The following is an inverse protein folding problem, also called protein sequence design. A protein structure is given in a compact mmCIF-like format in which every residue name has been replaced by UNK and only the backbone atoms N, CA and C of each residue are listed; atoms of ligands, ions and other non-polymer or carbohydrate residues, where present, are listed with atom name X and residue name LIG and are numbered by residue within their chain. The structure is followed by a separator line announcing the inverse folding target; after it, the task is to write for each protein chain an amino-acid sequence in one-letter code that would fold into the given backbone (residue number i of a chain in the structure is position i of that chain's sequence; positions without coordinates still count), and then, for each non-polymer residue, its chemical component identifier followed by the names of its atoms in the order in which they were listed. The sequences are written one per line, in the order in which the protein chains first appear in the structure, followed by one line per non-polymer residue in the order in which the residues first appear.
data_IF_888849515514
#
_entry.id   IF_888849515514
#
_cell.length_a   1.000
_cell.length_b   1.000
_cell.length_c   1.000
_cell.angle_alpha   90.00
_cell.angle_beta   90.00
_cell.angle_gamma   90.00
#
_symmetry.space_group_name_H-M   'P 1'
#
loop_
_entity.id
_entity.type
_entity.pdbx_description
1 polymer ?
#
# COMPACT_ATOMS: atom_id res chain seq x y z
N UNK A 1 24.46 11.19 -9.95
CA UNK A 1 23.18 9.66 -9.33
C UNK A 1 22.27 10.05 -10.71
N UNK A 2 21.48 9.12 -11.64
CA UNK A 2 20.61 9.43 -12.01
C UNK A 2 19.63 8.40 -11.55
N UNK A 3 18.57 8.78 -11.30
CA UNK A 3 17.41 7.90 -11.50
C UNK A 3 17.00 7.22 -13.13
N UNK A 4 16.41 5.88 -13.11
CA UNK A 4 16.00 5.38 -14.11
C UNK A 4 14.20 5.84 -14.39
N UNK A 5 13.80 5.33 -15.17
CA UNK A 5 12.36 4.79 -15.26
C UNK A 5 12.26 4.07 -14.18
N UNK A 6 11.01 3.99 -13.92
CA UNK A 6 10.03 2.69 -12.66
C UNK A 6 10.12 1.70 -13.92
N UNK A 7 9.84 0.37 -13.91
CA UNK A 7 8.76 -0.88 -14.14
C UNK A 7 7.51 -0.58 -13.43
N UNK A 8 6.43 -0.32 -13.92
CA UNK A 8 5.26 -0.49 -13.15
C UNK A 8 4.65 -2.11 -13.18
N UNK A 9 4.19 -2.54 -12.22
CA UNK A 9 3.53 -3.67 -12.23
C UNK A 9 2.08 -3.17 -11.44
N UNK A 10 1.17 -4.24 -11.34
CA UNK A 10 -0.17 -4.21 -10.56
C UNK A 10 0.02 -4.28 -9.40
N UNK A 11 1.30 -4.30 -8.65
CA UNK A 11 1.51 -4.57 -6.98
C UNK A 11 2.65 -3.83 -6.61
N UNK A 12 3.69 -3.15 -7.72
CA UNK A 12 5.03 -2.68 -7.19
C UNK A 12 5.77 -2.00 -8.15
N UNK A 13 6.22 -0.66 -8.04
CA UNK A 13 7.20 -0.06 -8.94
C UNK A 13 8.43 -0.75 -8.42
N UNK A 14 9.30 -1.07 -9.77
CA UNK A 14 10.44 -1.36 -9.97
C UNK A 14 11.23 -0.19 -10.77
N UNK A 15 12.59 -0.03 -9.78
CA UNK A 15 13.28 1.41 -10.63
C UNK A 15 14.42 0.84 -10.74
N UNK A 16 15.60 1.94 -11.10
CA UNK A 16 16.83 1.32 -11.15
C UNK A 16 17.31 2.78 -10.86
N UNK A 17 18.38 3.17 -9.65
CA UNK A 17 18.92 4.73 -9.30
C UNK A 17 20.76 3.89 -9.56
N UNK A 18 21.21 4.87 -10.76
CA UNK A 18 22.61 4.75 -11.22
C UNK A 18 23.24 5.92 -10.47
N UNK A 19 24.49 5.00 -9.95
CA UNK A 19 25.10 6.13 -9.38
C UNK A 19 26.62 5.96 -9.05
N UNK A 20 27.65 6.81 -9.25
CA UNK A 20 29.38 6.81 -9.54
C UNK A 20 29.41 6.13 -7.59
N UNK A 21 30.03 4.83 -7.93
CA UNK A 21 30.33 4.59 -6.30
C UNK A 21 31.46 5.03 -5.79
N UNK A 22 31.19 5.42 -4.55
CA UNK A 22 32.15 5.98 -3.70
C UNK A 22 31.82 5.02 -2.50
N UNK A 23 32.94 4.68 -1.81
CA UNK A 23 32.41 4.15 -0.20
C UNK A 23 32.26 5.13 0.77
N UNK A 24 32.00 6.21 0.12
CA UNK A 24 31.50 7.36 1.23
C UNK A 24 30.01 8.05 1.23
N UNK A 25 29.47 7.07 0.22
CA UNK A 25 27.73 7.85 -0.16
C UNK A 25 26.61 6.79 0.35
N UNK A 26 26.13 7.23 1.02
CA UNK A 26 25.13 6.25 1.38
C UNK A 26 23.71 7.17 0.96
N UNK A 27 22.57 5.61 0.35
CA UNK A 27 21.45 6.10 -0.17
C UNK A 27 20.15 5.95 0.50
N UNK A 28 19.15 6.90 0.38
CA UNK A 28 18.04 6.69 1.32
C UNK A 28 16.67 7.16 0.34
N UNK A 29 16.09 6.64 -0.12
CA UNK A 29 14.42 6.02 -0.53
C UNK A 29 13.49 6.74 -0.02
N UNK A 30 12.97 7.70 -0.42
CA UNK A 30 11.49 8.26 0.46
C UNK A 30 10.67 8.19 -0.71
N UNK A 31 9.22 8.13 0.32
CA UNK A 31 8.07 8.02 -1.27
C UNK A 31 7.16 8.92 -0.58
N UNK A 32 6.81 9.56 -1.36
CA UNK A 32 5.43 11.23 -1.17
C UNK A 32 4.33 10.21 -0.32
N UNK A 33 3.48 10.44 0.42
CA UNK A 33 2.54 10.15 1.22
C UNK A 33 1.77 11.50 0.35
N UNK A 34 0.56 10.88 0.61
CA UNK A 34 -1.27 11.69 0.44
C UNK A 34 -0.87 13.30 1.14
N UNK A 35 -0.38 13.40 1.93
CA UNK A 35 -0.70 14.23 3.21
C UNK A 35 0.47 15.45 2.67
N UNK A 36 1.28 14.73 1.81
CA UNK A 36 2.41 15.49 1.18
C UNK A 36 3.59 15.26 1.44
N UNK A 37 3.56 14.82 3.02
CA UNK A 37 5.06 14.30 3.87
C UNK A 37 5.45 13.45 3.06
N UNK A 38 7.46 13.01 3.02
CA UNK A 38 8.33 12.22 3.09
C UNK A 38 7.95 11.34 3.94
N UNK A 39 8.02 9.80 3.55
CA UNK A 39 8.25 8.37 4.65
C UNK A 39 9.33 8.19 3.94
N UNK A 40 10.37 7.96 4.71
CA UNK A 40 11.38 6.79 4.51
C UNK A 40 10.94 5.51 4.43
N UNK A 41 11.39 4.87 2.95
CA UNK A 41 11.21 3.42 2.51
C UNK A 41 12.34 2.39 2.41
N UNK A 42 13.71 2.89 2.48
CA UNK A 42 14.37 2.49 2.84
C UNK A 42 15.54 3.28 3.03
N UNK A 43 16.61 3.07 3.85
CA UNK A 43 17.57 4.07 4.64
C UNK A 43 19.07 3.33 4.44
N UNK A 44 20.29 4.37 4.67
CA UNK A 44 21.43 3.34 4.75
C UNK A 44 21.77 2.46 3.75
N UNK A 45 21.45 2.39 2.40
CA UNK A 45 21.74 2.16 1.02
C UNK A 45 23.54 2.66 1.27
N UNK A 46 24.09 1.40 0.88
CA UNK A 46 25.60 1.13 0.83
C UNK A 46 25.93 0.47 -0.17
N UNK A 47 27.79 0.27 -0.71
CA UNK A 47 27.78 -0.02 -1.81
C UNK A 47 27.89 -1.60 -1.70
N UNK A 48 27.11 -2.07 -0.61
CA UNK A 48 26.94 -3.87 -0.62
C UNK A 48 25.78 -4.42 -1.31
N UNK A 49 25.28 -3.47 -1.38
CA UNK A 49 23.70 -3.61 -2.09
C UNK A 49 23.89 -3.04 -4.12
N UNK A 50 24.78 -2.52 -4.54
CA UNK A 50 25.05 -2.58 -5.77
C UNK A 50 25.09 -3.78 -6.91
N UNK A 51 24.14 -3.46 -7.87
CA UNK A 51 24.86 -4.09 -8.98
C UNK A 51 25.87 -4.27 -9.64
N UNK A 52 26.54 -4.92 -10.68
CA UNK A 52 27.47 -5.15 -11.73
C UNK A 52 27.86 -3.79 -12.28
N UNK A 53 26.50 -2.96 -12.91
CA UNK A 53 26.49 -2.20 -13.35
C UNK A 53 26.77 -0.66 -13.03
N UNK A 54 26.95 -0.38 -11.38
CA UNK A 54 26.78 0.83 -10.59
C UNK A 54 25.17 1.12 -10.26
N UNK A 55 24.37 0.26 -10.67
CA UNK A 55 23.18 0.62 -10.50
C UNK A 55 22.74 0.08 -9.18
N UNK A 56 21.54 0.38 -9.00
CA UNK A 56 20.61 0.58 -7.26
C UNK A 56 19.11 -0.70 -7.98
N UNK A 57 18.68 -1.80 -8.23
CA UNK A 57 17.26 -1.94 -8.54
C UNK A 57 16.99 -1.94 -6.68
N UNK A 58 15.58 -1.25 -6.53
CA UNK A 58 14.84 -0.82 -5.71
C UNK A 58 13.39 -1.60 -5.89
N UNK A 59 12.49 -2.13 -5.12
CA UNK A 59 11.17 -1.93 -5.46
C UNK A 59 10.37 -1.52 -3.78
N UNK A 60 9.44 -1.17 -4.83
CA UNK A 60 8.14 -0.47 -3.65
C UNK A 60 7.02 -1.70 -3.56
N UNK A 61 6.82 -2.12 -3.06
CA UNK A 61 5.85 -3.06 -2.93
C UNK A 61 4.41 -2.34 -2.29
N UNK A 62 4.28 -1.04 -1.68
CA UNK A 62 3.22 -0.15 -1.55
C UNK A 62 3.29 0.77 -2.43
N UNK A 63 3.38 0.67 -3.63
CA UNK A 63 3.09 2.48 -4.25
C UNK A 63 1.87 3.06 -4.17
N UNK A 64 1.63 4.25 -4.08
CA UNK A 64 0.33 4.41 -4.58
C UNK A 64 0.08 4.79 -6.14
N UNK A 65 -1.58 4.41 -6.25
CA UNK A 65 -2.02 4.89 -7.60
C UNK A 65 -1.94 6.50 -7.69
N UNK A 66 -2.48 6.42 -9.11
CA UNK A 66 -2.09 8.10 -9.73
C UNK A 66 -0.72 8.67 -9.33
N UNK A 67 -0.61 9.49 -9.04
CA UNK A 67 0.80 9.94 -8.54
C UNK A 67 2.03 9.52 -7.89
N UNK A 68 2.99 8.93 -7.49
CA UNK A 68 3.85 8.06 -7.20
C UNK A 68 4.79 9.20 -7.09
N UNK A 69 5.59 9.61 -6.00
CA UNK A 69 6.94 10.64 -6.39
C UNK A 69 7.52 9.98 -5.24
N UNK A 70 9.56 9.62 -5.62
CA UNK A 70 10.02 9.19 -5.09
C UNK A 70 11.16 10.02 -4.86
N UNK A 71 11.67 10.30 -3.27
CA UNK A 71 13.00 11.25 -3.60
C UNK A 71 14.20 10.41 -3.28
N UNK A 72 15.12 10.41 -4.18
CA UNK A 72 16.43 9.52 -3.47
C UNK A 72 17.64 10.34 -3.09
N UNK A 73 18.11 10.45 -1.79
CA UNK A 73 18.78 11.29 -1.41
C UNK A 73 20.15 10.57 -1.11
N UNK A 74 20.93 11.20 -1.68
CA UNK A 74 22.40 10.83 -1.22
C UNK A 74 23.18 10.99 -0.58
N UNK A 75 23.89 10.82 0.71
CA UNK A 75 24.53 11.33 1.70
C UNK A 75 26.26 11.42 1.68
N UNK A 76 27.08 12.02 1.49
CA UNK A 76 28.29 11.72 1.87
C UNK A 76 28.77 11.55 2.90
N UNK A 77 29.23 10.61 3.11
CA UNK A 77 29.30 9.88 5.22
C UNK A 77 30.65 10.72 5.72
N UNK A 78 31.51 11.35 4.68
CA UNK A 78 32.84 12.34 5.07
C UNK A 78 32.67 13.09 5.49
N UNK A 79 31.44 14.20 5.25
CA UNK A 79 31.68 15.56 4.72
C UNK A 79 30.14 16.08 5.20
N UNK A 80 29.15 15.09 5.11
CA UNK A 80 27.93 15.49 5.32
C UNK A 80 27.14 15.92 4.30
N UNK A 81 27.58 16.03 3.12
CA UNK A 81 27.07 16.59 2.13
C UNK A 81 25.87 15.63 1.53
N UNK A 82 24.73 16.86 1.05
CA UNK A 82 23.55 15.43 0.59
C UNK A 82 22.83 16.19 -0.59
N UNK A 83 23.18 15.27 -1.64
CA UNK A 83 22.23 15.43 -2.81
C UNK A 83 20.82 14.79 -2.80
N UNK A 84 20.25 15.49 -3.89
CA UNK A 84 18.65 14.41 -4.04
C UNK A 84 18.09 14.68 -5.53
N UNK A 85 17.39 13.82 -5.57
CA UNK A 85 16.61 13.55 -6.83
C UNK A 85 15.25 13.08 -7.08
N UNK A 86 14.20 13.99 -7.37
CA UNK A 86 12.85 13.44 -7.30
C UNK A 86 12.82 12.61 -8.56
N UNK A 87 11.48 11.80 -8.68
CA UNK A 87 11.23 10.76 -9.55
C UNK A 87 9.68 10.83 -9.74
N UNK A 88 8.72 11.32 -10.39
CA UNK A 88 7.62 11.81 -10.65
C UNK A 88 7.03 10.57 -11.42
N UNK A 89 6.30 9.72 -11.13
CA UNK A 89 5.56 8.61 -11.83
C UNK A 89 3.96 8.74 -11.71
N UNK A 90 3.40 8.45 -12.70
CA UNK A 90 1.70 8.63 -12.84
C UNK A 90 1.41 6.80 -13.21
N UNK A 91 0.66 6.41 -12.40
CA UNK A 91 0.04 4.76 -13.18
C UNK A 91 -1.49 4.88 -12.98
N UNK A 92 -2.11 5.07 -13.46
CA UNK A 92 -3.49 4.73 -13.31
C UNK A 92 -4.31 3.46 -13.08
N UNK A 93 -5.07 3.21 -12.28
CA UNK A 93 -5.78 2.29 -12.21
C UNK A 93 -7.18 2.18 -11.42
N UNK A 94 -7.90 1.33 -11.84
CA UNK A 94 -9.06 1.41 -11.99
C UNK A 94 -10.06 0.69 -10.85
N UNK A 95 -9.07 -0.18 -10.69
CA UNK A 95 -9.43 -1.62 -9.57
C UNK A 95 -8.77 -1.22 -7.81
N UNK A 96 -9.60 -1.55 -6.62
CA UNK A 96 -9.41 -1.89 -5.64
C UNK A 96 -8.22 -2.94 -5.60
N UNK A 97 -7.26 -2.64 -5.06
CA UNK A 97 -6.12 -3.90 -4.95
C UNK A 97 -6.01 -3.96 -3.42
N UNK A 98 -5.98 -5.66 -2.87
CA UNK A 98 -5.38 -5.72 -1.91
C UNK A 98 -4.07 -7.22 -1.23
N UNK A 99 -3.42 -7.00 -0.69
CA UNK A 99 -2.17 -7.49 -1.24
C UNK A 99 -1.71 -7.71 0.62
N UNK A 100 -1.54 -8.92 0.81
CA UNK A 100 -0.99 -9.58 2.00
C UNK A 100 -0.07 -10.90 2.09
N UNK A 101 0.04 -11.57 2.99
CA UNK A 101 1.46 -12.51 3.35
C UNK A 101 2.44 -12.12 2.58
N UNK A 102 2.74 -10.81 2.60
CA UNK A 102 3.85 -11.04 1.78
C UNK A 102 5.47 -10.96 2.50
N UNK A 103 5.69 -11.89 2.02
CA UNK A 103 7.63 -12.17 2.33
C UNK A 103 8.54 -11.25 1.95
N UNK A 104 8.83 -10.42 3.06
CA UNK A 104 10.21 -9.22 1.99
C UNK A 104 11.43 -9.43 2.98
N UNK A 105 12.30 -9.88 2.39
CA UNK A 105 13.44 -9.61 2.83
C UNK A 105 14.87 -8.97 2.68
N UNK A 106 15.41 -7.88 2.91
CA UNK A 106 16.45 -6.71 2.27
C UNK A 106 17.48 -7.89 1.00
N UNK A 107 17.15 -8.96 0.65
CA UNK A 107 17.73 -9.68 -0.38
C UNK A 107 16.67 -9.52 -1.65
N UNK A 108 15.82 -9.98 -1.62
CA UNK A 108 14.47 -9.65 -2.30
C UNK A 108 14.18 -8.38 -3.20
N UNK A 109 14.33 -7.02 -1.93
CA UNK A 109 14.18 -5.35 -2.29
C UNK A 109 15.08 -4.99 -3.23
N UNK A 110 16.46 -5.82 -3.48
CA UNK A 110 17.48 -5.00 -4.16
C UNK A 110 17.56 -6.27 -4.88
N UNK A 111 16.74 -7.06 -5.22
CA UNK A 111 17.72 -8.18 -6.26
C UNK A 111 16.78 -7.62 -8.26
N UNK A 112 17.82 -7.44 -8.76
CA UNK A 112 17.87 -7.15 -9.97
C UNK A 112 16.77 -7.70 -10.81
N UNK A 113 15.98 -9.14 -10.79
CA UNK A 113 15.49 -9.58 -11.50
C UNK A 113 13.55 -9.14 -11.15
N UNK A 114 13.33 -8.22 -12.14
CA UNK A 114 11.79 -8.09 -11.86
C UNK A 114 10.80 -8.95 -12.26
N UNK A 115 11.55 -10.34 -12.27
CA UNK A 115 10.41 -11.39 -12.67
C UNK A 115 10.48 -12.13 -11.71
N UNK A 116 11.08 -11.87 -10.46
CA UNK A 116 11.52 -12.50 -9.18
C UNK A 116 10.28 -12.51 -8.52
N UNK A 117 9.62 -13.68 -8.18
CA UNK A 117 8.51 -14.35 -7.91
C UNK A 117 8.10 -13.36 -6.61
N UNK A 118 7.31 -12.43 -6.30
CA UNK A 118 6.83 -11.94 -5.18
C UNK A 118 5.95 -13.22 -4.32
N UNK A 119 6.73 -13.35 -3.40
CA UNK A 119 5.69 -13.96 -2.63
C UNK A 119 5.02 -13.24 -1.61
N UNK A 120 4.16 -13.59 -2.23
CA UNK A 120 3.06 -13.09 -1.24
C UNK A 120 1.22 -12.86 -2.22
N UNK A 121 0.16 -12.27 -1.83
CA UNK A 121 -0.93 -13.06 -2.53
C UNK A 121 -1.13 -11.70 -2.75
N UNK A 122 -1.90 -11.10 -3.95
CA UNK A 122 -2.66 -9.62 -4.80
C UNK A 122 -3.97 -10.25 -5.28
N UNK A 123 -5.19 -9.58 -4.66
CA UNK A 123 -6.00 -9.77 -5.44
C UNK A 123 -6.63 -8.34 -5.64
N UNK A 124 -7.17 -8.06 -6.41
CA UNK A 124 -7.69 -6.90 -7.86
C UNK A 124 -8.66 -7.14 -7.84
N UNK A 125 -9.42 -5.94 -7.43
CA UNK A 125 -11.00 -6.17 -7.45
C UNK A 125 -11.66 -6.05 -8.89
N UNK A 126 -12.78 -6.69 -8.72
CA UNK A 126 -13.34 -6.70 -10.61
C UNK A 126 -14.15 -4.58 -10.24
N UNK A 127 -14.21 -4.15 -11.67
CA UNK A 127 -14.34 -2.66 -11.72
C UNK A 127 -15.54 -2.47 -11.67
N UNK A 128 -16.53 -2.85 -10.51
CA UNK A 128 -17.82 -2.48 -10.21
C UNK A 128 -17.97 -2.31 -8.56
N UNK A 129 -16.68 -2.47 -8.46
CA UNK A 129 -16.36 -1.95 -6.90
C UNK A 129 -17.05 -0.94 -6.19
N UNK A 130 -18.30 -0.86 -5.58
CA UNK A 130 -18.61 0.47 -4.51
C UNK A 130 -17.80 0.46 -3.43
N UNK A 131 -16.84 1.68 -2.63
CA UNK A 131 -16.70 2.23 -1.34
C UNK A 131 -17.82 3.02 -0.86
N UNK A 132 -17.84 2.52 0.46
CA UNK A 132 -18.32 3.66 1.07
C UNK A 132 -17.66 3.79 2.79
N UNK A 133 -17.85 5.05 2.47
CA UNK A 133 -17.15 5.23 4.30
C UNK A 133 -17.95 5.99 4.85
N UNK A 134 -18.17 4.89 6.05
CA UNK A 134 -18.47 5.53 7.72
C UNK A 134 -17.82 6.08 8.00
N UNK A 135 -17.86 7.20 8.24
CA UNK A 135 -17.15 8.12 10.09
C UNK A 135 -18.33 7.81 10.89
N UNK A 136 -18.01 7.04 12.16
CA UNK A 136 -18.54 7.05 13.54
C UNK A 136 -17.69 7.96 14.75
N UNK A 137 -17.70 9.16 15.28
CA UNK A 137 -17.01 9.54 15.84
C UNK A 137 -17.38 8.55 17.38
N UNK A 138 -16.44 8.68 18.18
CA UNK A 138 -16.37 8.41 19.40
C UNK A 138 -17.47 9.28 20.27
N UNK A 139 -18.35 9.29 20.98
CA UNK A 139 -19.37 9.62 21.07
C UNK A 139 -20.46 9.12 22.06
N UNK A 140 -19.87 9.46 23.51
CA UNK A 140 -21.21 9.42 24.36
C UNK A 140 -21.86 10.28 25.05
N UNK A 141 -23.00 10.28 24.61
CA UNK A 141 -24.02 11.02 25.49
C UNK A 141 -24.44 11.14 26.67
N UNK A 142 -24.32 11.90 27.46
CA UNK A 142 -24.98 12.20 29.04
C UNK A 142 -26.02 12.71 29.35
N UNK A 143 -27.48 12.32 29.54
CA UNK A 143 -28.23 12.90 30.14
C UNK A 143 -28.38 13.43 31.54
N UNK A 144 -28.58 14.72 32.24
CA UNK A 144 -28.69 15.24 33.23
C UNK A 144 -29.91 15.60 33.69
N UNK A 145 -30.12 15.46 35.16
CA UNK A 145 -31.61 15.78 35.15
C UNK A 145 -32.17 17.48 35.15
N UNK A 146 -32.97 18.01 35.03
CA UNK A 146 -33.39 19.11 34.43
C UNK A 146 -32.41 19.47 32.71
N UNK A 147 -31.93 19.01 32.00
CA UNK A 147 -31.73 19.29 30.78
C UNK A 147 -32.63 19.04 29.93
N UNK A 148 -33.11 19.69 28.61
CA UNK A 148 -33.85 18.46 27.74
C UNK A 148 -33.41 17.87 26.54
N UNK A 149 -31.84 18.24 27.28
CA UNK A 149 -31.12 17.27 25.54
C UNK A 149 -29.47 16.82 26.58
N UNK A 150 -29.33 15.31 25.61
CA UNK A 150 -28.27 15.13 26.22
C UNK A 150 -26.77 16.13 25.96
N UNK A 151 -25.66 15.87 26.69
CA UNK A 151 -24.56 16.42 26.45
C UNK A 151 -24.14 15.44 25.72
N UNK A 152 -23.38 15.75 24.89
CA UNK A 152 -22.29 14.84 23.77
C UNK A 152 -20.86 15.29 24.44
N UNK A 153 -19.97 13.82 24.99
CA UNK A 153 -18.27 13.86 24.90
C UNK A 153 -18.01 13.24 23.74
N UNK A 154 -17.14 13.89 23.36
CA UNK A 154 -16.01 13.33 21.97
C UNK A 154 -14.91 12.73 22.68
N UNK A 155 -15.06 11.33 22.33
CA UNK A 155 -13.53 10.54 22.32
C UNK A 155 -12.50 11.23 21.89
N UNK A 156 -11.51 10.76 21.92
CA UNK A 156 -10.22 11.05 20.83
C UNK A 156 -9.90 10.40 19.92
N UNK A 157 -10.38 9.01 19.49
CA UNK A 157 -10.41 8.32 18.48
C UNK A 157 -11.74 8.68 17.70
N UNK A 158 -11.63 8.46 16.42
CA UNK A 158 -12.39 8.91 14.91
C UNK A 158 -12.49 7.23 14.31
N UNK A 159 -13.94 6.61 14.66
CA UNK A 159 -13.94 5.12 13.60
C UNK A 159 -13.93 5.52 12.31
N UNK A 160 -13.05 5.28 11.07
CA UNK A 160 -13.07 5.11 10.45
C UNK A 160 -13.85 3.39 10.05
N UNK A 161 -15.07 3.00 9.44
CA UNK A 161 -15.11 1.64 8.73
C UNK A 161 -15.36 2.03 7.42
N UNK A 162 -14.47 1.91 6.40
CA UNK A 162 -15.61 1.86 5.58
C UNK A 162 -15.77 0.51 4.92
N UNK A 163 -16.35 0.25 3.77
CA UNK A 163 -16.58 -0.82 3.19
C UNK A 163 -16.52 -1.29 1.65
N UNK A 164 -16.20 -1.85 1.35
CA UNK A 164 -15.88 -2.17 -0.10
C UNK A 164 -17.15 -3.36 -0.80
N UNK A 165 -17.98 -3.14 -1.76
CA UNK A 165 -19.00 -3.91 -2.47
C UNK A 165 -18.39 -4.22 -3.44
N UNK A 166 -18.80 -5.37 -4.50
CA UNK A 166 -18.32 -5.83 -5.59
C UNK A 166 -18.82 -7.22 -5.44
N UNK A 167 -18.64 -7.03 -7.33
CA UNK A 167 -19.47 -8.61 -7.74
C UNK A 167 -18.51 -9.54 -8.65
N UNK A 168 -18.44 -10.75 -8.18
CA UNK A 168 -17.38 -11.58 -8.74
C UNK A 168 -17.87 -12.20 -10.03
N UNK A 169 -17.64 -12.26 -11.31
CA UNK A 169 -17.69 -13.08 -12.16
C UNK A 169 -17.80 -15.12 -11.42
N UNK A 170 -18.75 -16.10 -11.89
CA UNK A 170 -18.72 -16.99 -10.89
C UNK A 170 -17.55 -18.02 -11.78
N UNK A 171 -17.59 -17.55 -13.10
CA UNK A 171 -16.08 -18.03 -13.67
C UNK A 171 -14.75 -18.11 -13.49
N UNK A 172 -14.42 -16.72 -12.52
CA UNK A 172 -13.24 -16.29 -12.64
C UNK A 172 -12.80 -17.16 -11.03
N UNK A 173 -12.26 -17.88 -11.08
CA UNK A 173 -11.98 -19.31 -10.21
C UNK A 173 -10.89 -18.46 -9.65
N UNK A 174 -9.90 -18.01 -10.17
CA UNK A 174 -8.53 -17.59 -9.66
C UNK A 174 -8.94 -16.32 -8.54
N UNK A 175 -9.71 -15.24 -8.86
CA UNK A 175 -9.83 -14.58 -7.90
C UNK A 175 -10.75 -14.88 -6.91
N UNK A 176 -11.61 -15.70 -6.81
CA UNK A 176 -12.43 -16.35 -5.83
C UNK A 176 -11.61 -17.13 -5.19
N UNK A 177 -10.65 -18.10 -5.37
CA UNK A 177 -9.87 -18.61 -4.75
C UNK A 177 -9.05 -17.41 -3.63
N UNK A 178 -8.53 -16.99 -4.36
CA UNK A 178 -7.71 -15.42 -3.57
C UNK A 178 -8.72 -15.07 -2.24
N UNK A 179 -10.12 -14.48 -2.85
CA UNK A 179 -10.93 -14.21 -1.81
C UNK A 179 -10.81 -15.14 -0.76
N UNK A 180 -11.01 -16.47 -1.23
CA UNK A 180 -11.05 -17.60 0.01
C UNK A 180 -9.59 -17.49 0.93
N UNK A 181 -8.68 -17.31 0.74
CA UNK A 181 -7.45 -16.94 1.04
C UNK A 181 -6.91 -16.01 2.06
N UNK A 182 -7.84 -14.83 1.66
CA UNK A 182 -8.39 -13.68 2.42
C UNK A 182 -9.18 -13.49 3.38
N UNK A 183 -10.59 -14.64 3.54
CA UNK A 183 -11.04 -14.87 4.20
C UNK A 183 -10.80 -15.58 5.40
N UNK A 184 -9.17 -16.15 4.98
CA UNK A 184 -8.98 -17.02 6.15
C UNK A 184 -7.59 -16.85 6.96
N UNK A 185 -7.24 -15.71 6.18
CA UNK A 185 -5.96 -14.96 6.84
C UNK A 185 -6.16 -13.74 7.81
N UNK A 186 -5.26 -14.07 8.95
CA UNK A 186 -5.10 -13.61 10.12
C UNK A 186 -4.07 -12.94 10.36
N UNK A 187 -4.55 -11.55 9.58
CA UNK A 187 -3.23 -10.13 9.36
C UNK A 187 -3.75 -9.18 8.87
N UNK A 188 -2.81 -8.22 8.96
CA UNK A 188 -3.33 -6.44 8.06
C UNK A 188 -3.07 -7.17 6.83
N UNK A 189 -3.72 -6.29 6.23
CA UNK A 189 -3.48 -6.38 4.61
C UNK A 189 -3.31 -5.10 3.61
N UNK A 190 -2.90 -4.55 3.08
CA UNK A 190 -2.41 -3.19 2.58
C UNK A 190 -3.32 -2.99 1.45
N UNK A 191 -3.92 -1.87 1.49
CA UNK A 191 -5.30 -1.53 0.31
C UNK A 191 -5.08 -0.65 -0.12
N UNK A 192 -4.84 -0.46 -1.31
CA UNK A 192 -4.81 0.67 -2.46
C UNK A 192 -6.38 1.00 -3.17
N UNK A 193 -6.65 2.36 -3.33
CA UNK A 193 -7.58 2.71 -4.21
C UNK A 193 -7.01 3.56 -5.50
N UNK A 194 -7.96 3.26 -6.62
CA UNK A 194 -7.81 3.90 -7.58
C UNK A 194 -8.19 5.98 -7.38
N UNK A 195 -7.96 6.17 -5.82
CA UNK A 195 -8.35 7.44 -5.57
C UNK A 195 -6.85 7.75 -5.20
N UNK A 196 -5.60 6.91 -5.31
CA UNK A 196 -4.59 6.84 -4.75
C UNK A 196 -4.40 6.62 -3.12
N UNK A 197 -5.43 6.72 -2.59
CA UNK A 197 -4.82 5.74 -1.19
C UNK A 197 -4.81 4.54 -1.06
N UNK A 198 -3.49 4.52 -0.05
CA UNK A 198 -2.82 3.63 0.04
C UNK A 198 -2.84 3.43 1.62
N UNK A 199 -3.31 2.11 2.57
CA UNK A 199 -3.41 2.10 3.91
C UNK A 199 -3.18 0.73 4.10
N UNK A 200 -2.93 0.79 5.35
CA UNK A 200 -2.84 -0.51 5.86
C UNK A 200 -4.70 -0.92 6.88
N UNK A 201 -4.89 -2.19 6.91
CA UNK A 201 -6.44 -2.64 7.45
C UNK A 201 -6.37 -3.94 8.13
N UNK A 202 -6.98 -4.03 8.50
CA UNK A 202 -7.62 -5.46 9.01
C UNK A 202 -9.12 -5.11 8.26
N UNK A 203 -9.18 -6.51 7.65
CA UNK A 203 -10.87 -6.87 6.77
C UNK A 203 -11.57 -8.26 7.09
N UNK A 204 -12.82 -7.77 6.84
CA UNK A 204 -13.34 -9.13 7.00
C UNK A 204 -14.62 -9.17 5.80
N UNK A 205 -14.76 -10.54 4.84
CA UNK A 205 -14.92 -10.90 3.95
C UNK A 205 -15.91 -11.31 4.23
N UNK A 206 -17.37 -11.15 3.58
CA UNK A 206 -18.54 -11.89 3.61
C UNK A 206 -19.23 -12.03 1.92
N UNK A 207 -19.58 -12.92 1.51
CA UNK A 207 -20.44 -13.43 0.52
C UNK A 207 -21.27 -14.23 0.52
N UNK A 208 -22.42 -14.38 -0.28
CA UNK A 208 -23.16 -15.18 -0.48
C UNK A 208 -22.96 -16.00 -1.73
N UNK A 209 -23.59 -16.74 -1.61
CA UNK A 209 -23.34 -18.05 -2.92
C UNK A 209 -25.28 -18.41 -3.47
N UNK A 210 -25.58 -17.80 -4.62
CA UNK A 210 -26.68 -18.35 -5.49
C UNK A 210 -25.93 -18.64 -6.13
N UNK A 211 -26.80 -20.62 -6.55
CA UNK A 211 -26.67 -21.38 -7.24
C UNK A 211 -26.93 -20.95 -9.17
N UNK A 212 -28.00 -19.83 -8.80
CA UNK A 212 -29.15 -19.58 -9.78
C UNK A 212 -28.50 -18.14 -10.76
N UNK A 213 -27.37 -17.38 -9.60
CA UNK A 213 -26.75 -16.12 -10.24
C UNK A 213 -25.52 -16.27 -10.86
N UNK A 214 -25.22 -15.35 -12.02
CA UNK A 214 -24.23 -14.98 -12.64
C UNK A 214 -22.86 -14.80 -12.03
N UNK A 215 -23.21 -14.00 -11.14
CA UNK A 215 -22.18 -12.74 -10.40
C UNK A 215 -22.29 -13.53 -8.52
N UNK A 216 -21.13 -13.72 -7.67
CA UNK A 216 -21.26 -13.80 -6.49
C UNK A 216 -21.15 -12.45 -5.83
N UNK A 217 -21.53 -11.59 -5.34
CA UNK A 217 -21.74 -10.41 -4.60
C UNK A 217 -20.84 -10.59 -2.86
N UNK A 218 -19.58 -10.01 -2.83
CA UNK A 218 -18.94 -9.56 -2.15
C UNK A 218 -18.91 -8.30 -1.11
N UNK A 219 -19.22 -8.59 0.34
CA UNK A 219 -18.68 -7.39 1.05
C UNK A 219 -17.88 -7.59 1.44
N UNK A 220 -16.64 -6.48 1.96
CA UNK A 220 -15.31 -6.27 2.69
C UNK A 220 -15.71 -5.39 3.65
N UNK A 221 -16.19 -5.68 4.86
CA UNK A 221 -15.64 -4.68 5.84
C UNK A 221 -14.36 -4.14 6.21
N UNK A 222 -13.87 -3.14 6.46
CA UNK A 222 -12.47 -2.61 6.64
C UNK A 222 -12.26 -1.77 8.28
N UNK A 223 -11.26 -2.16 8.65
CA UNK A 223 -10.77 -1.34 9.61
C UNK A 223 -9.26 -0.61 9.40
N UNK A 224 -9.43 0.35 9.13
CA UNK A 224 -7.97 0.57 8.62
C UNK A 224 -6.82 0.99 10.34
N UNK A 225 -5.86 0.19 10.10
CA UNK A 225 -4.65 0.53 11.19
C UNK A 225 -3.47 1.05 10.87
N UNK A 226 -2.72 1.72 11.79
CA UNK A 226 -1.77 2.19 12.36
C UNK A 226 -0.54 1.06 11.78
N UNK A 227 0.42 1.18 10.25
CA UNK A 227 1.30 0.68 9.77
C UNK A 227 0.69 -0.66 9.88
N UNK A 228 1.74 -1.28 9.13
CA UNK A 228 2.27 -2.84 8.86
C UNK A 228 2.99 -3.27 9.36
N UNK A 229 3.31 -4.35 10.52
CA UNK A 229 4.66 -4.95 11.04
C UNK A 229 4.34 -6.30 10.13
#
# INVERSE_FOLDING_TARGET
MKAGSPSVAIWSYVWNCFWDVTPDISLSIYRKEQNGSYVAIAEGIDNAVQNTDSALTFRDLHPSFNTCTYRIVATNTLNGGIGFVDLVENYEETSVVIQWNEVWNDVNKYDEDPNEVFEGCVLELPANVQLSDKNSNDVTLVEYIGRSRPVSYYGTQRGENPSISCAFPKEDTERLALLRQLMAYQGNVYIREPSGLGYWANVSVSYNRNYSDLTIPVTIDIKPVEGGM
#
